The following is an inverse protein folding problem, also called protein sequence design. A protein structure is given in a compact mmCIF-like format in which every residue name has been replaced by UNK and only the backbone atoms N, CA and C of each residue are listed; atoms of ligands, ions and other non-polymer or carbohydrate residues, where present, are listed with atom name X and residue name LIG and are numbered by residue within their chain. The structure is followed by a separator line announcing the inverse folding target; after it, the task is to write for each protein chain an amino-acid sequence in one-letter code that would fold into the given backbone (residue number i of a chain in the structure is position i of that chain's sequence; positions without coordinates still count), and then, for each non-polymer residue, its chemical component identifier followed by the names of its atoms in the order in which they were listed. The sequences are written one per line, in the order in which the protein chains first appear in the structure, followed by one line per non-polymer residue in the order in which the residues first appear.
data_IF_866564768511
#
_entry.id   IF_866564768511
#
_cell.length_a   1.000
_cell.length_b   1.000
_cell.length_c   1.000
_cell.angle_alpha   90.00
_cell.angle_beta   90.00
_cell.angle_gamma   90.00
#
_symmetry.space_group_name_H-M   'P 1'
#
loop_
_entity.id
_entity.type
_entity.pdbx_description
1 polymer ?
#
# COMPACT_ATOMS: atom_id res chain seq x y z
N UNK A 1 -28.72 16.35 21.03
CA UNK A 1 -28.45 15.87 19.82
C UNK A 1 -27.08 16.69 19.05
N UNK A 2 -25.83 17.02 20.10
CA UNK A 2 -25.06 17.58 20.30
C UNK A 2 -24.10 16.36 19.35
N UNK A 3 -23.86 15.01 19.41
CA UNK A 3 -23.28 14.18 19.74
C UNK A 3 -22.87 13.81 17.57
N UNK A 4 -24.28 14.28 17.16
CA UNK A 4 -24.14 14.26 15.10
C UNK A 4 -23.46 15.26 15.18
N UNK A 5 -23.72 16.85 15.63
CA UNK A 5 -22.61 17.80 15.34
C UNK A 5 -20.96 17.42 15.45
N UNK A 6 -20.74 16.40 16.04
CA UNK A 6 -19.16 16.05 15.88
C UNK A 6 -19.03 14.93 14.86
N UNK A 7 -19.93 13.94 15.00
CA UNK A 7 -19.87 12.53 14.09
C UNK A 7 -19.32 13.07 12.79
N UNK A 8 -20.58 14.00 12.24
CA UNK A 8 -21.15 14.16 10.81
C UNK A 8 -19.54 14.60 10.20
N UNK A 9 -19.31 15.68 10.61
CA UNK A 9 -17.80 16.40 9.90
C UNK A 9 -16.46 15.13 10.17
N UNK A 10 -16.38 14.47 11.04
CA UNK A 10 -15.50 12.93 11.62
C UNK A 10 -15.72 12.43 10.33
N UNK A 11 -16.88 11.74 10.36
CA UNK A 11 -17.14 10.62 9.30
C UNK A 11 -16.70 10.92 7.57
N UNK A 12 -16.94 12.54 7.53
CA UNK A 12 -17.03 13.23 6.45
C UNK A 12 -15.32 13.37 5.96
N UNK A 13 -14.73 13.44 6.94
CA UNK A 13 -13.52 13.73 7.23
C UNK A 13 -12.75 12.26 6.96
N UNK A 14 -13.29 11.21 7.64
CA UNK A 14 -12.87 10.47 7.95
C UNK A 14 -12.92 9.90 5.70
N UNK A 15 -14.07 10.00 5.57
CA UNK A 15 -14.29 9.25 3.89
C UNK A 15 -13.27 9.78 2.82
N UNK A 16 -12.81 11.47 3.21
CA UNK A 16 -12.53 11.98 2.74
C UNK A 16 -10.55 11.74 2.40
N UNK A 17 -10.34 11.35 3.79
CA UNK A 17 -9.36 10.62 4.35
C UNK A 17 -8.55 9.45 3.41
N UNK A 18 -9.73 8.76 3.31
CA UNK A 18 -9.65 7.34 2.37
C UNK A 18 -9.85 7.52 1.04
N UNK A 19 -10.82 8.27 0.63
CA UNK A 19 -10.59 8.38 -1.13
C UNK A 19 -9.20 9.63 -0.89
N UNK A 20 -8.59 10.13 -1.05
CA UNK A 20 -7.31 10.77 -0.22
C UNK A 20 -5.82 9.58 -0.57
N UNK A 21 -6.34 8.87 0.36
CA UNK A 21 -5.46 7.53 0.15
C UNK A 21 -5.47 6.71 -0.79
N UNK A 22 -6.88 6.53 -1.18
CA UNK A 22 -7.04 5.92 -2.49
C UNK A 22 -6.37 6.21 -3.77
N UNK A 23 -6.47 7.32 -3.98
CA UNK A 23 -6.15 7.98 -5.27
C UNK A 23 -4.34 8.07 -5.06
N UNK A 24 -4.24 8.11 -3.96
CA UNK A 24 -2.51 7.92 -3.78
C UNK A 24 -2.05 6.85 -4.01
N UNK A 25 -2.45 5.78 -3.90
CA UNK A 25 -2.24 4.55 -3.65
C UNK A 25 -2.17 3.89 -5.21
N UNK A 26 -3.16 4.82 -6.10
CA UNK A 26 -3.21 4.35 -7.56
C UNK A 26 -2.48 5.24 -7.70
N UNK A 27 -1.77 6.29 -7.73
CA UNK A 27 -0.69 7.18 -8.60
C UNK A 27 0.72 6.57 -7.87
N UNK A 28 1.16 5.73 -6.98
CA UNK A 28 2.05 5.24 -6.51
C UNK A 28 2.64 3.91 -7.03
N UNK A 29 1.65 3.32 -8.49
CA UNK A 29 1.81 2.76 -8.93
C UNK A 29 2.03 0.81 -8.40
N UNK A 30 1.24 0.91 -6.80
CA UNK A 30 1.56 0.43 -6.48
C UNK A 30 0.91 -1.02 -6.73
N UNK A 31 0.18 -1.06 -8.00
CA UNK A 31 -1.03 -2.22 -7.88
C UNK A 31 -0.10 -2.28 -9.55
N UNK A 32 1.04 -2.04 -10.12
CA UNK A 32 1.80 -2.34 -11.36
C UNK A 32 2.13 -3.52 -11.72
N UNK A 33 2.56 -4.18 -10.63
CA UNK A 33 3.03 -5.86 -10.36
C UNK A 33 2.54 -6.60 -9.17
N UNK A 34 0.81 -6.68 -8.99
CA UNK A 34 0.55 -7.94 -7.76
C UNK A 34 1.23 -8.88 -8.16
N UNK A 35 1.40 -9.57 -9.89
CA UNK A 35 1.07 -11.00 -10.01
C UNK A 35 2.95 -11.00 -9.57
N UNK A 36 3.49 -10.76 -9.79
CA UNK A 36 5.06 -10.41 -9.67
C UNK A 36 5.70 -10.89 -8.11
N UNK A 37 4.84 -9.75 -7.41
CA UNK A 37 5.23 -9.97 -5.94
C UNK A 37 4.41 -11.34 -5.61
N UNK A 38 3.10 -11.71 -5.72
CA UNK A 38 2.88 -13.18 -5.57
C UNK A 38 3.45 -14.20 -5.98
N UNK A 39 4.14 -14.00 -7.23
CA UNK A 39 5.14 -15.02 -7.87
C UNK A 39 6.30 -15.35 -6.95
N UNK A 40 6.88 -14.18 -6.26
CA UNK A 40 8.08 -14.15 -5.65
C UNK A 40 7.87 -14.89 -4.20
N UNK A 41 6.86 -14.45 -3.46
CA UNK A 41 6.55 -15.03 -2.07
C UNK A 41 6.25 -16.68 -2.26
N UNK A 42 6.29 -17.44 -3.57
CA UNK A 42 6.25 -18.61 -3.45
C UNK A 42 7.34 -19.23 -4.00
N UNK A 43 7.89 -18.22 -4.09
CA UNK A 43 9.45 -18.53 -4.93
C UNK A 43 10.85 -19.39 -3.77
N UNK A 44 10.67 -20.61 -4.09
CA UNK A 44 12.37 -21.20 -3.41
C UNK A 44 13.24 -20.64 -2.87
N UNK A 45 13.78 -19.79 -4.14
CA UNK A 45 14.74 -19.09 -4.39
C UNK A 45 15.70 -17.83 -2.93
N UNK A 46 15.03 -17.82 -2.51
CA UNK A 46 15.66 -16.45 -1.90
C UNK A 46 15.12 -17.22 0.05
N UNK A 47 14.64 -18.24 0.06
CA UNK A 47 13.91 -19.08 1.44
C UNK A 47 15.12 -19.58 2.15
N UNK A 48 16.68 -19.74 1.93
CA UNK A 48 17.84 -20.43 2.13
C UNK A 48 18.88 -18.91 2.83
N UNK A 49 18.44 -17.76 1.99
CA UNK A 49 19.55 -16.71 1.62
C UNK A 49 19.24 -15.11 1.28
N UNK A 50 18.78 -14.14 2.24
CA UNK A 50 18.49 -12.96 1.54
C UNK A 50 19.12 -12.34 0.13
N UNK A 51 18.26 -12.10 -0.87
CA UNK A 51 18.90 -11.94 -2.38
C UNK A 51 20.25 -10.84 -1.93
N UNK A 52 21.07 -11.18 -3.11
CA UNK A 52 22.50 -10.50 -2.65
C UNK A 52 22.20 -9.24 -3.43
N UNK A 53 22.26 -8.12 -2.11
CA UNK A 53 22.03 -6.59 -1.85
C UNK A 53 22.52 -6.32 -3.14
N UNK A 54 21.93 -5.03 -4.31
CA UNK A 54 22.15 -4.41 -5.22
C UNK A 54 23.03 -3.37 -5.17
N UNK A 55 23.93 -3.80 -4.45
CA UNK A 55 25.21 -3.09 -4.67
C UNK A 55 26.83 -2.87 -5.29
N UNK A 56 26.16 -3.72 -6.55
CA UNK A 56 27.39 -3.86 -7.84
C UNK A 56 26.61 -3.62 -9.07
N UNK A 57 26.12 -2.16 -9.42
CA UNK A 57 26.22 -1.73 -10.47
C UNK A 57 27.67 -1.43 -10.95
N UNK A 58 28.36 -1.23 -11.96
CA UNK A 58 29.61 -0.71 -12.34
C UNK A 58 29.36 1.14 -12.29
#
# INVERSE_FOLDING_TARGET
MDVLILLVPVSLGLGLLGLAAFVWTLRHRQYDDPKGDAARILSDRWDDRPPPGEGTRP
#
